data_IF_504183726308
#
_entry.id   IF_504183726308
#
_cell.length_a   1.000
_cell.length_b   1.000
_cell.length_c   1.000
_cell.angle_alpha   90.00
_cell.angle_beta   90.00
_cell.angle_gamma   90.00
#
_symmetry.space_group_name_H-M   'P 1'
#
loop_
_entity.id
_entity.type
_entity.pdbx_description
1 polymer ?
#
# COMPACT_ATOMS: atom_id res chain seq x y z
N UNK A 1 12.34 -9.16 -11.98
CA UNK A 1 10.89 -9.03 -12.37
C UNK A 1 10.97 -8.24 -13.93
N UNK A 2 10.35 -8.61 -15.07
CA UNK A 2 10.32 -7.44 -16.19
C UNK A 2 8.73 -7.62 -16.29
N UNK A 3 7.70 -6.38 -16.64
CA UNK A 3 7.02 -6.50 -16.96
C UNK A 3 6.95 -5.78 -18.45
N UNK A 4 6.66 -7.11 -19.65
CA UNK A 4 6.77 -6.74 -20.71
C UNK A 4 5.41 -6.72 -21.16
N UNK A 5 4.18 -6.16 -20.76
CA UNK A 5 3.06 -6.15 -21.14
C UNK A 5 2.66 -4.40 -21.49
N UNK A 6 1.81 -3.73 -21.69
CA UNK A 6 1.36 -2.38 -22.31
C UNK A 6 0.79 -1.57 -20.47
N UNK A 7 0.64 -2.43 -19.96
CA UNK A 7 0.48 -1.87 -18.39
C UNK A 7 0.98 -2.14 -17.39
N UNK A 8 0.99 -1.01 -16.31
CA UNK A 8 1.36 -1.26 -15.09
C UNK A 8 0.85 -2.86 -14.47
N UNK A 9 2.07 -3.21 -13.71
CA UNK A 9 1.36 -4.87 -13.09
C UNK A 9 2.01 -4.95 -11.72
N UNK A 10 1.75 -5.60 -10.93
CA UNK A 10 2.04 -5.78 -9.45
C UNK A 10 2.32 -6.78 -8.87
N UNK A 11 3.55 -6.93 -8.39
CA UNK A 11 4.02 -8.35 -8.19
C UNK A 11 3.91 -8.33 -6.57
N UNK A 12 4.04 -10.02 -5.96
CA UNK A 12 4.51 -10.33 -4.65
C UNK A 12 5.10 -11.20 -4.61
N UNK A 13 6.26 -11.40 -3.84
CA UNK A 13 7.01 -12.35 -3.06
C UNK A 13 7.08 -13.08 -1.89
N UNK A 14 6.54 -13.88 -2.07
CA UNK A 14 6.38 -15.08 -1.05
C UNK A 14 7.89 -15.92 -0.79
N UNK A 15 7.81 -16.25 0.60
CA UNK A 15 8.64 -17.20 1.39
C UNK A 15 7.68 -18.45 0.90
N UNK A 16 8.45 -19.56 0.47
CA UNK A 16 7.55 -20.92 0.05
C UNK A 16 8.41 -21.72 0.29
N UNK A 17 7.82 -22.82 1.68
CA UNK A 17 8.39 -23.87 1.82
C UNK A 17 9.37 -23.63 3.05
N UNK A 18 9.04 -22.15 3.67
CA UNK A 18 9.59 -22.10 4.59
C UNK A 18 9.79 -23.22 6.26
N UNK A 19 10.86 -23.23 6.80
CA UNK A 19 10.75 -23.55 7.77
C UNK A 19 11.52 -22.89 8.40
N UNK A 20 11.33 -22.30 9.73
CA UNK A 20 12.18 -21.72 10.51
C UNK A 20 12.21 -21.89 12.28
N UNK A 21 13.42 -22.41 12.32
CA UNK A 21 12.94 -23.25 13.57
C UNK A 21 13.81 -22.15 14.77
N UNK A 22 14.09 -20.90 14.74
CA UNK A 22 14.96 -20.08 15.33
C UNK A 22 13.73 -19.53 16.49
N UNK A 23 14.36 -19.65 17.64
CA UNK A 23 13.39 -19.07 18.78
C UNK A 23 13.88 -17.67 19.42
N UNK A 24 15.03 -17.23 19.16
CA UNK A 24 15.20 -16.06 19.41
C UNK A 24 15.24 -14.96 18.78
N UNK A 25 14.39 -14.80 17.44
CA UNK A 25 13.85 -14.24 16.70
C UNK A 25 15.68 -13.50 15.64
N UNK A 26 16.17 -14.01 15.88
CA UNK A 26 17.67 -13.81 15.49
C UNK A 26 18.01 -13.42 13.98
N UNK A 27 16.92 -14.28 13.37
CA UNK A 27 17.03 -13.99 12.15
C UNK A 27 16.00 -12.45 10.86
N UNK A 28 16.75 -11.56 10.77
CA UNK A 28 16.31 -10.45 10.13
C UNK A 28 16.49 -10.60 8.77
N UNK A 29 15.07 -9.63 8.12
CA UNK A 29 15.81 -10.01 6.72
C UNK A 29 15.13 -7.75 5.86
N UNK A 30 15.95 -7.75 5.14
CA UNK A 30 15.75 -6.69 4.30
C UNK A 30 15.00 -7.25 3.02
N UNK A 31 14.73 -6.69 1.91
CA UNK A 31 14.56 -6.68 0.65
C UNK A 31 14.47 -5.21 0.19
N UNK A 32 15.46 -5.46 -0.91
CA UNK A 32 15.81 -4.41 -1.79
C UNK A 32 15.79 -4.26 -3.48
N UNK A 33 15.12 -2.97 -3.91
CA UNK A 33 15.35 -3.12 -5.87
C UNK A 33 15.89 -2.20 -6.15
N UNK A 34 16.37 -2.81 -7.45
CA UNK A 34 16.89 -1.87 -8.27
C UNK A 34 15.98 -1.50 -9.71
N UNK A 35 15.47 -0.14 -9.62
CA UNK A 35 14.70 -0.47 -11.41
C UNK A 35 15.78 0.04 -12.26
N UNK A 36 15.30 -0.30 -13.30
CA UNK A 36 16.26 -0.06 -14.42
C UNK A 36 16.55 1.45 -14.99
N UNK A 37 17.38 2.20 -15.17
CA UNK A 37 17.41 3.08 -14.93
C UNK A 37 18.36 3.90 -14.25
N UNK A 38 18.14 3.20 -12.75
CA UNK A 38 18.74 3.85 -11.19
C UNK A 38 20.24 3.39 -11.21
N UNK A 39 20.80 3.27 -12.62
CA UNK A 39 22.32 2.81 -12.55
C UNK A 39 22.61 1.54 -11.09
N UNK A 40 23.49 2.03 -10.55
CA UNK A 40 23.60 0.74 -8.98
C UNK A 40 23.34 0.86 -8.14
N UNK A 41 22.35 2.21 -7.89
CA UNK A 41 21.81 2.29 -6.60
C UNK A 41 20.37 1.57 -6.32
N UNK A 42 20.34 0.72 -4.81
CA UNK A 42 19.55 0.08 -4.06
C UNK A 42 19.17 0.51 -3.60
N UNK A 43 17.42 0.49 -3.37
CA UNK A 43 16.81 1.00 -2.59
C UNK A 43 16.06 0.27 -1.81
N UNK A 44 15.95 0.42 -0.30
CA UNK A 44 15.20 -0.51 0.56
C UNK A 44 13.72 -0.37 0.09
N UNK A 45 13.14 -2.07 0.28
CA UNK A 45 11.74 -1.73 -0.20
C UNK A 45 10.75 -1.65 1.11
N UNK A 46 11.57 -1.81 2.25
CA UNK A 46 10.52 -1.89 3.88
C UNK A 46 11.71 -0.77 4.23
N UNK A 47 11.20 -0.43 5.08
CA UNK A 47 11.97 0.75 6.11
C UNK A 47 12.46 0.37 6.94
N UNK A 48 12.40 -0.88 7.56
CA UNK A 48 13.20 -1.41 8.64
C UNK A 48 13.37 -3.23 9.03
N UNK A 49 14.47 -3.92 9.29
CA UNK A 49 14.55 -5.17 9.23
C UNK A 49 13.38 -5.75 9.72
N UNK A 50 12.63 -6.47 9.46
CA UNK A 50 11.80 -7.50 9.57
C UNK A 50 12.30 -9.21 10.12
N UNK A 51 11.80 -9.72 10.68
CA UNK A 51 11.88 -10.84 11.34
C UNK A 51 11.51 -11.74 10.35
N UNK A 52 12.60 -12.51 9.90
CA UNK A 52 11.77 -13.72 9.35
C UNK A 52 11.18 -14.52 9.95
N UNK A 53 9.39 -14.83 9.66
CA UNK A 53 8.64 -15.77 9.99
C UNK A 53 8.84 -16.97 10.62
N UNK A 54 8.56 -17.18 12.01
CA UNK A 54 8.88 -18.57 12.32
C UNK A 54 7.86 -19.55 11.91
N UNK A 55 8.65 -20.76 11.42
CA UNK A 55 7.65 -22.09 11.29
C UNK A 55 8.54 -23.49 11.36
N UNK A 56 7.34 -24.26 11.59
CA UNK A 56 7.96 -25.58 12.19
C UNK A 56 7.83 -26.64 11.25
N UNK A 57 6.53 -26.01 10.23
CA UNK A 57 5.98 -26.78 9.02
C UNK A 57 6.04 -26.86 8.06
N UNK A 58 6.46 -26.54 6.80
CA UNK A 58 6.19 -26.13 5.38
C UNK A 58 5.32 -25.03 5.53
N UNK A 59 5.59 -24.01 5.24
CA UNK A 59 4.82 -22.79 5.03
C UNK A 59 5.29 -21.82 3.65
N UNK A 60 3.44 -21.48 3.48
CA UNK A 60 3.87 -19.89 2.60
C UNK A 60 3.66 -18.90 3.58
N UNK A 61 4.32 -17.68 3.55
CA UNK A 61 4.35 -16.64 4.03
C UNK A 61 4.63 -15.18 3.11
N UNK A 62 4.09 -14.20 3.06
CA UNK A 62 4.31 -13.04 2.31
C UNK A 62 5.47 -12.44 2.82
N UNK A 63 6.48 -12.22 1.66
CA UNK A 63 7.97 -11.33 2.11
C UNK A 63 7.49 -9.85 1.56
N UNK A 64 6.48 -9.27 0.30
CA UNK A 64 6.61 -8.66 0.13
C UNK A 64 5.37 -8.77 -0.91
N UNK A 65 4.58 -7.58 -1.05
CA UNK A 65 3.67 -7.50 -2.32
C UNK A 65 2.80 -5.92 -2.69
N UNK A 66 2.34 -6.14 -3.92
CA UNK A 66 1.94 -4.55 -4.40
C UNK A 66 3.36 -3.69 -5.06
N UNK A 67 4.50 -4.67 -5.23
CA UNK A 67 5.77 -4.05 -5.98
C UNK A 67 5.31 -3.72 -7.48
N UNK A 68 5.35 -2.62 -7.60
CA UNK A 68 4.68 -1.86 -8.99
C UNK A 68 5.90 -2.10 -9.79
N UNK A 69 5.29 -3.03 -10.62
CA UNK A 69 6.59 -2.82 -12.09
C UNK A 69 5.59 -2.55 -13.11
N UNK A 70 6.57 -1.04 -13.33
CA UNK A 70 5.43 -0.38 -14.53
C UNK A 70 5.72 -0.80 -16.23
N UNK A 71 4.71 -0.63 -17.05
CA UNK A 71 4.52 -1.30 -18.41
C UNK A 71 5.89 -1.12 -19.37
N UNK A 72 6.94 -2.35 -19.09
CA UNK A 72 7.79 -1.98 -19.94
C UNK A 72 9.45 -2.16 -19.23
N UNK A 73 9.48 -2.32 -18.01
CA UNK A 73 10.55 -2.34 -17.28
C UNK A 73 10.69 -3.08 -16.51
N UNK A 74 12.06 -3.09 -16.12
CA UNK A 74 12.76 -4.29 -15.28
C UNK A 74 13.12 -3.83 -13.90
N UNK A 75 12.44 -4.71 -13.02
CA UNK A 75 12.68 -4.60 -11.25
C UNK A 75 13.65 -5.87 -10.88
N UNK A 76 15.02 -5.23 -10.39
CA UNK A 76 15.53 -6.23 -9.45
C UNK A 76 15.61 -6.30 -8.17
N UNK A 77 15.78 -7.64 -7.58
CA UNK A 77 14.84 -7.28 -5.74
C UNK A 77 16.44 -8.26 -5.41
N UNK A 78 16.90 -7.74 -4.28
CA UNK A 78 17.45 -8.46 -3.80
C UNK A 78 17.61 -8.60 -2.22
N UNK A 79 17.28 -9.83 -2.02
CA UNK A 79 17.14 -10.33 -0.37
C UNK A 79 18.33 -10.83 0.68
N UNK A 80 18.52 -10.12 1.71
CA UNK A 80 19.23 -10.35 2.68
C UNK A 80 18.54 -10.68 3.76
N UNK A 81 19.27 -12.01 4.19
CA UNK A 81 18.86 -12.74 5.12
C UNK A 81 20.14 -12.66 6.33
N UNK A 82 19.85 -11.93 7.60
CA UNK A 82 21.25 -11.75 8.42
C UNK A 82 20.70 -12.61 9.52
N UNK A 83 21.44 -13.32 10.19
CA UNK A 83 21.29 -13.35 11.66
C UNK A 83 22.16 -12.27 12.68
N UNK A 84 21.20 -11.92 13.69
CA UNK A 84 21.75 -10.78 14.39
C UNK A 84 22.47 -11.54 15.66
N UNK A 85 23.54 -11.15 16.09
CA UNK A 85 24.03 -11.48 17.60
C UNK A 85 22.96 -10.48 18.42
N UNK A 86 22.35 -11.13 19.13
CA UNK A 86 21.25 -10.35 20.59
C UNK A 86 22.10 -10.49 21.84
N UNK A 87 22.95 -9.64 22.00
CA UNK A 87 23.51 -9.78 23.24
C UNK A 87 22.86 -9.66 24.87
N UNK A 88 22.03 -9.34 24.67
CA UNK A 88 20.98 -9.63 25.75
C UNK A 88 19.78 -10.68 25.99
N UNK A 89 19.90 -11.84 25.12
CA UNK A 89 19.06 -13.03 24.73
C UNK A 89 19.89 -14.10 24.60
N UNK A 90 19.62 -15.02 25.73
CA UNK A 90 20.65 -16.63 24.85
C UNK A 90 19.65 -16.78 23.62
N UNK A 91 20.54 -16.88 22.92
CA UNK A 91 20.78 -17.57 21.82
C UNK A 91 21.10 -19.27 21.75
N UNK A 92 21.26 -19.90 22.49
CA UNK A 92 21.80 -21.12 23.22
C UNK A 92 20.82 -22.18 22.11
N UNK A 93 19.25 -21.93 22.35
CA UNK A 93 18.29 -22.71 21.87
C UNK A 93 18.30 -22.35 20.63
N UNK A 94 19.07 -21.68 19.91
CA UNK A 94 19.15 -21.80 18.09
C UNK A 94 20.14 -22.78 17.88
N UNK A 95 20.80 -23.37 19.01
CA UNK A 95 22.29 -24.09 18.53
C UNK A 95 20.96 -25.66 17.73
N UNK A 96 21.45 -25.63 16.60
CA UNK A 96 20.89 -26.73 15.46
C UNK A 96 19.52 -26.32 14.93
N UNK A 97 19.09 -25.25 15.05
CA UNK A 97 17.94 -24.75 14.54
C UNK A 97 18.06 -24.67 12.67
N UNK A 98 17.21 -24.70 12.37
CA UNK A 98 16.71 -24.81 10.83
C UNK A 98 16.30 -23.67 10.41
N UNK A 99 16.62 -23.47 9.03
CA UNK A 99 16.24 -22.26 7.70
C UNK A 99 16.16 -22.65 7.15
N UNK A 100 15.68 -22.89 6.18
CA UNK A 100 15.43 -23.84 4.89
C UNK A 100 13.85 -22.42 4.65
N UNK A 101 13.59 -22.38 2.68
CA UNK A 101 12.76 -21.63 2.30
C UNK A 101 13.64 -22.01 0.76
N UNK A 102 12.26 -21.61 -0.27
CA UNK A 102 12.73 -20.94 -1.56
C UNK A 102 11.89 -19.63 -1.37
N UNK A 103 11.81 -19.10 -2.69
CA UNK A 103 11.08 -17.86 -2.97
C UNK A 103 9.80 -17.82 -4.13
N UNK A 104 8.61 -17.78 -4.29
CA UNK A 104 7.52 -17.73 -5.28
C UNK A 104 7.47 -16.42 -5.27
N UNK A 105 7.75 -16.24 -7.01
CA UNK A 105 7.07 -14.97 -7.38
C UNK A 105 5.88 -14.97 -8.23
N UNK A 106 4.96 -14.03 -7.87
CA UNK A 106 3.40 -14.19 -8.63
C UNK A 106 2.80 -12.62 -8.57
N UNK A 107 1.82 -12.75 -9.86
CA UNK A 107 1.32 -11.43 -10.24
C UNK A 107 0.55 -11.10 -8.35
N UNK A 108 0.79 -9.77 -8.28
CA UNK A 108 -0.01 -9.57 -6.94
C UNK A 108 -1.91 -9.82 -7.39
N UNK A 109 -2.57 -10.60 -7.24
CA UNK A 109 -3.94 -10.47 -7.89
C UNK A 109 -4.73 -9.63 -6.94
N UNK A 110 -4.36 -8.84 -5.22
CA UNK A 110 -4.65 -8.30 -4.48
C UNK A 110 -5.12 -6.91 -5.17
N UNK A 111 -6.33 -6.77 -5.55
CA UNK A 111 -7.01 -5.48 -5.85
C UNK A 111 -6.48 -4.10 -4.96
N UNK A 112 -5.82 -3.00 -5.40
CA UNK A 112 -5.42 -2.53 -4.09
C UNK A 112 -6.88 -1.77 -3.48
N UNK A 113 -6.72 -1.79 -2.20
CA UNK A 113 -8.33 -0.98 -1.65
C UNK A 113 -8.06 0.26 -2.11
N UNK A 114 -9.40 0.56 -1.55
CA UNK A 114 -9.66 2.36 -2.06
C UNK A 114 -8.48 3.29 -0.61
N UNK A 115 -7.92 2.07 0.38
CA UNK A 115 -7.67 2.41 1.25
C UNK A 115 -5.46 2.68 1.17
N UNK A 116 -5.80 1.83 0.41
CA UNK A 116 -4.29 1.37 0.22
C UNK A 116 -3.95 2.66 -0.88
N UNK A 117 -4.94 3.00 -1.81
CA UNK A 117 -4.75 4.22 -3.00
C UNK A 117 -4.55 5.92 -2.16
N UNK A 118 -5.52 5.37 -0.88
CA UNK A 118 -5.58 7.23 -0.33
C UNK A 118 -4.21 6.86 0.48
N UNK A 119 -3.25 5.81 1.03
CA UNK A 119 -2.23 6.00 1.69
C UNK A 119 -1.12 6.38 0.99
N UNK A 120 -1.25 5.67 -0.34
CA UNK A 120 -0.01 6.13 -1.48
C UNK A 120 0.07 7.83 -1.50
N UNK A 121 -1.21 8.35 -2.03
CA UNK A 121 -1.55 9.33 -1.69
C UNK A 121 -1.33 10.45 -0.59
N UNK A 122 -0.65 10.10 0.26
CA UNK A 122 -0.68 10.79 1.75
C UNK A 122 -2.26 11.06 2.53
N UNK A 123 -2.96 10.07 1.80
CA UNK A 123 -4.28 10.78 2.21
C UNK A 123 -4.67 10.01 3.20
N UNK A 124 -4.45 10.37 4.89
CA UNK A 124 -5.11 9.99 5.92
C UNK A 124 -6.76 10.06 6.12
N UNK A 125 -7.15 8.82 6.48
CA UNK A 125 -8.69 8.60 7.04
C UNK A 125 -8.68 9.03 8.47
N UNK A 126 -9.14 10.10 9.36
CA UNK A 126 -9.14 10.44 10.39
C UNK A 126 -9.69 8.66 11.30
N UNK A 127 -8.85 7.87 11.67
CA UNK A 127 -9.39 7.22 12.58
C UNK A 127 -10.44 7.35 14.13
N UNK A 128 -10.96 8.49 14.83
CA UNK A 128 -12.03 8.90 15.21
C UNK A 128 -13.33 9.01 14.34
N UNK A 129 -13.24 9.07 13.24
CA UNK A 129 -14.25 9.20 12.08
C UNK A 129 -14.72 8.23 12.03
N UNK A 130 -14.80 7.04 12.52
CA UNK A 130 -15.70 5.73 12.33
C UNK A 130 -17.23 6.08 12.87
N UNK A 131 -17.71 6.35 12.36
CA UNK A 131 -19.26 7.27 12.06
C UNK A 131 -20.05 6.59 12.97
N UNK A 132 -20.66 7.62 13.64
CA UNK A 132 -22.06 7.87 13.61
C UNK A 132 -22.83 8.56 12.71
N UNK A 133 -22.57 8.03 11.35
CA UNK A 133 -22.75 8.45 10.25
C UNK A 133 -23.32 10.36 9.95
N UNK A 134 -24.47 10.21 8.75
CA UNK A 134 -24.99 11.44 8.51
C UNK A 134 -26.22 12.00 9.03
N UNK A 135 -26.38 11.76 10.76
CA UNK A 135 -27.27 11.90 11.17
C UNK A 135 -26.63 13.41 11.91
N UNK A 136 -25.13 13.61 12.45
CA UNK A 136 -25.07 14.80 13.11
C UNK A 136 -24.01 15.82 11.53
N UNK A 137 -24.70 17.40 11.67
CA UNK A 137 -24.23 17.82 10.44
C UNK A 137 -22.76 17.76 10.85
N UNK A 138 -22.19 17.77 9.60
CA UNK A 138 -20.77 18.46 9.60
C UNK A 138 -20.71 19.53 10.16
N UNK A 139 -19.73 20.17 10.95
CA UNK A 139 -19.23 21.18 11.63
C UNK A 139 -18.30 21.87 10.29
N UNK A 140 -17.51 22.91 10.70
CA UNK A 140 -16.59 24.03 10.11
C UNK A 140 -15.34 23.62 10.66
N UNK A 141 -15.91 23.18 11.98
CA UNK A 141 -14.63 22.57 12.81
C UNK A 141 -13.99 20.95 12.39
N UNK A 142 -14.24 20.27 11.33
CA UNK A 142 -14.09 19.12 10.72
C UNK A 142 -12.84 19.54 10.12
N UNK A 143 -11.71 19.33 9.98
CA UNK A 143 -10.33 19.79 10.24
C UNK A 143 -9.64 19.17 8.93
N UNK A 144 -8.93 19.77 8.04
CA UNK A 144 -7.91 18.99 6.94
C UNK A 144 -7.78 17.40 6.74
N UNK A 145 -8.65 16.75 6.91
CA UNK A 145 -8.41 15.39 7.04
C UNK A 145 -10.02 15.21 7.09
N UNK A 146 -10.88 15.69 6.54
CA UNK A 146 -12.20 15.63 6.59
C UNK A 146 -12.84 14.37 5.70
N UNK A 147 -12.03 13.18 5.47
CA UNK A 147 -12.20 11.83 4.99
C UNK A 147 -12.78 11.04 6.29
N UNK A 148 -14.27 10.67 6.25
CA UNK A 148 -14.56 9.54 6.93
C UNK A 148 -14.39 7.80 6.37
N UNK A 149 -14.85 7.22 7.04
CA UNK A 149 -15.22 5.99 6.46
C UNK A 149 -16.49 5.39 7.27
N UNK A 150 -17.34 4.76 6.41
CA UNK A 150 -18.22 3.83 6.89
C UNK A 150 -18.07 2.43 5.98
N UNK A 151 -18.86 1.56 6.33
CA UNK A 151 -18.95 0.19 6.06
C UNK A 151 -20.66 0.33 5.01
N UNK A 152 -20.34 0.11 3.92
CA UNK A 152 -21.79 -0.16 3.18
C UNK A 152 -21.91 -1.26 2.43
N UNK A 153 -22.75 -1.85 1.89
CA UNK A 153 -23.11 -3.39 1.23
C UNK A 153 -21.84 -4.11 0.19
N UNK A 154 -21.01 -2.82 -0.40
CA UNK A 154 -20.18 -3.73 -0.98
C UNK A 154 -18.63 -3.53 -0.15
N UNK A 155 -18.47 -2.83 0.63
CA UNK A 155 -17.20 -2.97 2.13
C UNK A 155 -17.27 -1.48 2.73
N UNK A 156 -15.65 -0.95 2.55
CA UNK A 156 -15.48 0.21 3.25
C UNK A 156 -15.59 1.14 2.43
N UNK A 157 -16.64 2.39 2.85
CA UNK A 157 -16.42 3.62 1.87
C UNK A 157 -15.92 4.52 2.51
N UNK A 158 -15.22 5.49 1.67
CA UNK A 158 -14.53 6.97 2.41
C UNK A 158 -15.16 7.99 1.90
N UNK A 159 -15.66 9.39 2.23
CA UNK A 159 -16.34 10.13 1.85
C UNK A 159 -15.81 11.74 2.93
N UNK A 160 -16.08 12.51 1.80
CA UNK A 160 -15.97 14.29 2.51
C UNK A 160 -16.54 14.46 3.24
N UNK A 161 -16.60 15.53 4.58
CA UNK A 161 -17.12 15.42 5.28
C UNK A 161 -16.83 16.93 4.95
N UNK A 162 -17.59 18.33 6.13
CA UNK A 162 -17.39 19.82 6.45
C UNK A 162 -16.40 20.13 5.21
N UNK A 163 -15.15 21.20 5.54
CA UNK A 163 -14.66 22.16 5.10
C UNK A 163 -13.24 21.18 4.29
N UNK A 164 -13.52 20.18 3.38
CA UNK A 164 -12.41 19.40 2.80
C UNK A 164 -11.44 20.29 2.36
N UNK A 165 -10.30 20.04 2.73
CA UNK A 165 -8.82 20.55 1.32
C UNK A 165 -8.67 19.46 0.51
N UNK A 166 -8.11 19.82 -0.48
CA UNK A 166 -7.25 19.25 -1.41
C UNK A 166 -8.53 17.74 -1.56
N UNK A 167 -9.97 18.04 -2.07
CA UNK A 167 -10.70 17.11 -2.54
C UNK A 167 -11.37 17.09 -4.26
N UNK A 168 -10.54 18.03 -4.36
CA UNK A 168 -10.54 18.33 -6.15
C UNK A 168 -9.49 17.55 -7.23
N UNK A 169 -10.29 16.95 -7.97
CA UNK A 169 -9.54 16.46 -9.83
C UNK A 169 -9.86 16.72 -10.82
N UNK A 170 -9.14 17.04 -11.43
CA UNK A 170 -9.34 17.67 -12.91
C UNK A 170 -9.53 16.61 -13.83
N UNK A 171 -10.63 16.43 -14.64
CA UNK A 171 -10.70 15.06 -15.31
C UNK A 171 -12.17 15.89 -16.57
N UNK A 172 -11.39 15.27 -17.74
CA UNK A 172 -11.76 15.25 -18.94
C UNK A 172 -12.05 17.46 -19.42
N UNK A 173 -12.63 17.68 -20.58
CA UNK A 173 -12.86 18.80 -20.97
C UNK A 173 -13.77 19.38 -21.27
N UNK A 174 -14.18 20.22 -21.34
CA UNK A 174 -15.65 21.34 -22.04
C UNK A 174 -15.37 21.12 -23.40
N UNK A 175 -16.78 21.28 -24.13
CA UNK A 175 -16.56 21.45 -25.70
C UNK A 175 -15.93 22.85 -26.24
N UNK A 176 -15.49 23.66 -25.02
CA UNK A 176 -14.62 24.78 -25.84
C UNK A 176 -12.98 24.21 -25.65
N UNK A 177 -12.77 22.95 -24.90
CA UNK A 177 -11.39 22.62 -24.48
C UNK A 177 -10.91 22.76 -22.83
N UNK A 178 -11.89 23.39 -22.15
CA UNK A 178 -11.24 23.97 -20.98
C UNK A 178 -11.34 22.58 -20.30
N UNK A 179 -10.00 22.40 -19.22
CA UNK A 179 -10.24 21.39 -17.93
C UNK A 179 -11.54 21.63 -17.15
N UNK A 180 -12.22 20.43 -17.05
CA UNK A 180 -13.16 20.81 -16.26
C UNK A 180 -13.16 19.92 -14.73
N UNK A 181 -13.42 20.33 -13.55
CA UNK A 181 -12.75 20.67 -12.41
C UNK A 181 -13.68 19.58 -11.72
N UNK A 182 -13.97 18.74 -10.95
CA UNK A 182 -14.41 17.77 -9.91
C UNK A 182 -14.41 17.88 -8.34
N UNK A 183 -15.60 17.75 -7.28
CA UNK A 183 -15.25 17.76 -6.33
C UNK A 183 -15.27 16.15 -6.10
N UNK A 184 -14.42 15.58 -5.42
CA UNK A 184 -14.19 14.09 -4.89
C UNK A 184 -15.60 14.03 -3.84
N UNK A 185 -16.52 13.37 -3.84
CA UNK A 185 -17.63 13.11 -2.53
C UNK A 185 -17.42 12.00 -1.73
N UNK A 186 -17.27 10.97 -2.67
CA UNK A 186 -16.79 9.59 -1.80
C UNK A 186 -15.97 8.59 -2.69
N UNK A 187 -15.72 7.76 -2.60
CA UNK A 187 -14.82 6.58 -2.44
C UNK A 187 -16.03 5.58 -1.99
N UNK A 188 -16.63 4.61 -2.86
CA UNK A 188 -17.18 3.56 -2.52
C UNK A 188 -16.75 2.37 -2.26
N UNK A 189 -17.16 1.56 -1.29
CA UNK A 189 -16.59 0.29 -0.95
C UNK A 189 -16.66 -0.74 -2.17
N UNK A 190 -17.15 -0.62 -3.52
CA UNK A 190 -17.40 -1.22 -4.74
C UNK A 190 -15.54 -0.69 -5.23
N UNK A 191 -14.63 0.41 -5.29
CA UNK A 191 -13.88 0.94 -5.50
C UNK A 191 -14.21 2.12 -7.10
N UNK A 192 -15.90 2.40 -6.95
CA UNK A 192 -16.27 3.34 -7.62
C UNK A 192 -16.22 4.92 -6.92
N UNK A 193 -16.02 5.91 -8.22
CA UNK A 193 -15.59 6.99 -7.20
C UNK A 193 -16.82 7.98 -7.76
N UNK A 194 -17.46 8.76 -6.42
CA UNK A 194 -18.97 9.68 -6.66
C UNK A 194 -17.70 10.91 -6.77
N UNK A 195 -18.28 11.94 -7.53
CA UNK A 195 -17.84 13.07 -8.77
C UNK A 195 -19.06 13.92 -8.20
N UNK A 196 -18.90 15.42 -7.70
CA UNK A 196 -19.37 16.83 -8.63
C UNK A 196 -18.79 17.66 -9.33
N UNK A 197 -19.59 17.78 -10.00
CA UNK A 197 -18.14 18.98 -10.96
C UNK A 197 -18.96 20.57 -10.37
N UNK A 198 -18.18 20.85 -10.52
CA UNK A 198 -17.41 21.68 -9.78
C UNK A 198 -16.59 23.11 -10.80
N UNK A 199 -16.78 23.19 -12.09
CA UNK A 199 -16.98 24.13 -12.58
C UNK A 199 -15.62 24.21 -13.88
N UNK A 200 -15.06 25.05 -14.66
CA UNK A 200 -13.86 24.72 -15.40
C UNK A 200 -12.69 25.96 -15.19
N UNK A 201 -13.01 26.69 -13.54
CA UNK A 201 -12.34 27.51 -13.25
C UNK A 201 -10.71 26.97 -12.94
N UNK A 202 -9.65 27.54 -12.85
CA UNK A 202 -7.95 27.39 -12.55
C UNK A 202 -7.82 26.31 -11.27
N UNK A 203 -8.75 26.71 -10.39
CA UNK A 203 -8.33 26.39 -9.32
C UNK A 203 -9.66 25.30 -8.30
N UNK A 204 -10.96 24.83 -8.86
CA UNK A 204 -11.74 24.26 -8.69
C UNK A 204 -12.07 25.36 -7.09
N UNK A 205 -12.13 26.52 -7.17
CA UNK A 205 -12.92 27.50 -6.31
C UNK A 205 -13.74 27.96 -7.05
N UNK A 206 -15.40 27.95 -7.24
CA UNK A 206 -15.99 29.03 -7.36
C UNK A 206 -16.75 29.54 -6.02
#
# INVERSE_FOLDING_TARGET
IENTGSRDTYAKISWDNLINTYLAESLTYTLEEKTDGSGSTWKKVMTENKNVPRSETFSIQPLADHLLIPAGHTHTYRLRVTFEDLPDIDQTPDINATFVTKFTIAESTMKMTTEDKLAELGIKVNPTNKTTGFETPATTDETANGLFSMEDDYGTSYYYRGTAPNNYIKFGKNASGQDMWWRIIRFNGDGSIRLQYDGTGTSGTN
#
